data_IF_584510880638
#
_entry.id   IF_584510880638
#
_cell.length_a   1.000
_cell.length_b   1.000
_cell.length_c   1.000
_cell.angle_alpha   90.00
_cell.angle_beta   90.00
_cell.angle_gamma   90.00
#
_symmetry.space_group_name_H-M   'P 1'
#
loop_
_entity.id
_entity.type
_entity.pdbx_description
1 polymer ?
#
# COMPACT_ATOMS: atom_id res chain seq x y z
N UNK A 1 -25.97 -14.80 14.53
CA UNK A 1 -24.71 -15.49 14.64
C UNK A 1 -23.97 -16.48 15.62
N UNK A 2 -23.97 -17.95 14.81
CA UNK A 2 -23.82 -19.07 15.73
C UNK A 2 -23.14 -19.08 16.90
N UNK A 3 -22.60 -18.70 18.07
CA UNK A 3 -21.30 -18.53 18.98
C UNK A 3 -21.67 -19.69 19.69
N UNK A 4 -20.97 -21.26 20.12
CA UNK A 4 -20.97 -22.27 20.94
C UNK A 4 -22.09 -22.55 20.76
N UNK A 5 -22.94 -22.63 19.05
CA UNK A 5 -24.25 -23.58 19.23
C UNK A 5 -25.52 -23.12 20.11
N UNK A 6 -25.47 -21.46 20.33
CA UNK A 6 -26.24 -20.44 20.66
C UNK A 6 -26.51 -19.49 19.56
N UNK A 7 -27.68 -19.22 19.53
CA UNK A 7 -28.13 -18.15 17.77
C UNK A 7 -28.19 -16.50 19.12
N UNK A 8 -26.82 -15.78 18.72
CA UNK A 8 -27.09 -14.69 19.40
C UNK A 8 -27.30 -13.49 18.20
N UNK A 9 -27.81 -12.76 18.44
CA UNK A 9 -27.59 -10.93 17.80
C UNK A 9 -26.53 -9.91 17.94
N UNK A 10 -25.81 -9.46 17.12
CA UNK A 10 -24.54 -8.80 17.70
C UNK A 10 -24.34 -8.09 16.46
N UNK A 11 -23.51 -6.68 16.59
CA UNK A 11 -22.95 -5.89 15.29
C UNK A 11 -22.32 -6.62 14.31
N UNK A 12 -23.16 -6.46 13.30
CA UNK A 12 -22.18 -6.67 11.86
C UNK A 12 -20.64 -6.36 11.94
N UNK A 13 -19.98 -5.35 12.87
CA UNK A 13 -18.91 -4.95 12.65
C UNK A 13 -17.88 -6.07 13.06
N UNK A 14 -18.92 -6.97 14.10
CA UNK A 14 -18.18 -7.80 14.60
C UNK A 14 -17.97 -9.23 13.78
N UNK A 15 -18.49 -9.48 12.77
CA UNK A 15 -18.34 -10.29 11.56
C UNK A 15 -16.94 -10.76 11.04
N UNK A 16 -16.73 -12.02 11.68
CA UNK A 16 -15.39 -12.56 11.04
C UNK A 16 -15.67 -13.62 9.87
N UNK A 17 -14.74 -14.00 8.76
CA UNK A 17 -14.82 -14.62 7.84
C UNK A 17 -14.91 -16.03 8.26
N UNK A 18 -16.03 -17.04 7.68
CA UNK A 18 -16.40 -18.60 8.26
C UNK A 18 -17.38 -18.58 9.43
N UNK A 19 -17.83 -17.21 9.88
CA UNK A 19 -18.67 -17.57 11.08
C UNK A 19 -19.92 -18.05 10.74
N UNK A 20 -20.86 -18.44 10.97
CA UNK A 20 -22.50 -19.25 10.46
C UNK A 20 -23.26 -17.97 11.00
N UNK A 21 -24.32 -17.46 9.92
CA UNK A 21 -24.82 -16.34 10.67
C UNK A 21 -26.32 -17.00 10.17
N UNK A 22 -27.45 -16.91 10.49
CA UNK A 22 -28.82 -17.19 10.08
C UNK A 22 -29.29 -16.11 9.51
N UNK A 23 -29.99 -15.98 8.30
CA UNK A 23 -30.25 -14.86 7.69
C UNK A 23 -31.70 -14.79 7.30
N UNK A 24 -32.49 -14.22 7.71
CA UNK A 24 -33.98 -14.21 7.91
C UNK A 24 -34.36 -13.11 6.66
N UNK A 25 -36.10 -13.29 6.69
CA UNK A 25 -36.73 -12.79 5.53
C UNK A 25 -36.15 -11.15 5.80
N UNK A 26 -35.90 -9.96 4.89
CA UNK A 26 -35.71 -8.29 4.94
C UNK A 26 -34.29 -8.41 5.69
N UNK A 27 -33.72 -9.37 6.19
CA UNK A 27 -32.60 -8.81 6.90
C UNK A 27 -31.45 -8.15 5.26
N UNK A 28 -30.14 -7.35 5.57
CA UNK A 28 -29.33 -7.15 4.61
C UNK A 28 -28.14 -7.94 5.02
N UNK A 29 -27.59 -8.36 3.86
CA UNK A 29 -26.28 -9.01 3.78
C UNK A 29 -25.18 -8.45 3.99
N UNK A 30 -24.83 -8.80 5.33
CA UNK A 30 -23.64 -7.56 5.83
C UNK A 30 -22.25 -7.99 5.26
N UNK A 31 -21.80 -9.61 4.48
CA UNK A 31 -21.05 -9.92 4.46
C UNK A 31 -21.06 -11.00 3.31
N UNK A 32 -20.21 -11.13 2.42
CA UNK A 32 -20.37 -11.89 1.10
C UNK A 32 -20.52 -13.47 2.02
N UNK A 33 -21.41 -14.27 1.26
CA UNK A 33 -21.30 -15.67 2.31
C UNK A 33 -22.42 -16.47 1.45
N UNK A 34 -22.06 -17.83 1.80
CA UNK A 34 -22.53 -18.80 1.17
C UNK A 34 -23.58 -19.92 1.86
N UNK A 35 -24.76 -19.88 0.65
CA UNK A 35 -25.97 -20.62 1.52
C UNK A 35 -25.66 -22.17 2.18
N UNK A 36 -25.75 -22.54 3.53
CA UNK A 36 -25.24 -23.95 4.32
C UNK A 36 -26.90 -24.56 4.01
N UNK A 37 -27.72 -24.31 4.42
CA UNK A 37 -28.61 -24.62 4.67
C UNK A 37 -30.25 -24.01 4.55
N UNK A 38 -31.30 -24.71 4.55
CA UNK A 38 -32.41 -23.94 4.30
C UNK A 38 -33.29 -23.88 2.82
N UNK A 39 -34.50 -23.23 2.46
CA UNK A 39 -35.38 -22.79 1.53
C UNK A 39 -34.43 -22.09 0.61
N UNK A 40 -34.80 -22.07 -0.79
CA UNK A 40 -33.82 -21.25 -1.69
C UNK A 40 -34.54 -19.69 -1.64
N UNK A 41 -33.35 -18.80 -1.49
CA UNK A 41 -33.60 -17.58 -0.87
C UNK A 41 -33.38 -16.10 -1.80
N UNK A 42 -34.77 -15.12 -2.61
CA UNK A 42 -34.39 -14.41 -2.85
C UNK A 42 -33.63 -13.65 -2.86
N UNK A 43 -32.87 -12.88 -3.35
CA UNK A 43 -31.76 -12.09 -3.05
C UNK A 43 -32.17 -11.03 -4.21
N UNK A 44 -32.49 -9.47 -3.67
CA UNK A 44 -32.24 -8.21 -4.80
C UNK A 44 -30.78 -7.89 -4.35
N UNK A 45 -30.12 -8.06 -5.53
CA UNK A 45 -28.71 -7.67 -6.05
C UNK A 45 -28.55 -6.07 -6.99
N UNK A 46 -30.09 -5.34 -7.18
CA UNK A 46 -30.33 -4.44 -7.73
C UNK A 46 -29.31 -3.08 -7.60
N UNK A 47 -28.56 -3.09 -6.14
CA UNK A 47 -27.75 -2.12 -5.50
C UNK A 47 -26.42 -2.08 -5.75
N UNK A 48 -26.34 -3.97 -6.33
CA UNK A 48 -24.99 -4.49 -6.65
C UNK A 48 -24.49 -4.66 -8.14
N UNK A 49 -25.77 -5.11 -8.68
CA UNK A 49 -25.25 -5.28 -10.06
C UNK A 49 -25.94 -4.49 -11.05
N UNK A 50 -27.54 -3.50 -10.83
CA UNK A 50 -28.06 -3.12 -11.99
C UNK A 50 -29.66 -3.73 -12.08
N UNK A 51 -29.67 -4.67 -11.71
CA UNK A 51 -30.29 -6.50 -12.10
C UNK A 51 -32.17 -5.86 -11.27
N UNK A 52 -32.90 -5.33 -12.20
CA UNK A 52 -33.97 -5.00 -11.15
C UNK A 52 -34.88 -5.90 -10.54
N UNK A 53 -35.00 -7.63 -11.20
CA UNK A 53 -35.46 -8.55 -10.66
C UNK A 53 -34.76 -8.92 -9.56
N UNK A 54 -35.04 -9.49 -8.27
CA UNK A 54 -34.74 -10.42 -7.52
C UNK A 54 -34.22 -11.20 -8.23
N UNK A 55 -32.63 -12.21 -8.08
CA UNK A 55 -32.59 -13.48 -8.48
C UNK A 55 -32.53 -14.42 -7.46
N UNK A 56 -33.12 -15.67 -7.47
CA UNK A 56 -33.09 -17.09 -6.68
C UNK A 56 -31.95 -17.89 -6.22
N UNK A 57 -31.47 -17.57 -5.19
CA UNK A 57 -30.52 -18.01 -5.09
C UNK A 57 -30.28 -19.57 -4.17
N UNK A 58 -29.68 -20.75 -4.51
CA UNK A 58 -30.09 -21.88 -4.10
C UNK A 58 -29.41 -22.74 -3.25
N UNK A 59 -29.25 -23.70 -2.43
CA UNK A 59 -28.07 -24.31 -1.69
C UNK A 59 -26.83 -24.38 -2.06
N UNK A 60 -25.75 -23.88 -1.30
CA UNK A 60 -23.99 -23.69 -2.16
C UNK A 60 -23.85 -22.66 -3.18
N UNK A 61 -25.00 -22.24 -3.40
CA UNK A 61 -24.93 -20.38 -4.24
C UNK A 61 -24.46 -19.61 -3.21
N UNK A 62 -23.54 -18.61 -4.02
CA UNK A 62 -23.18 -17.29 -3.38
C UNK A 62 -23.91 -16.08 -3.38
N UNK A 63 -23.82 -15.61 -1.74
CA UNK A 63 -24.81 -14.22 -2.01
C UNK A 63 -23.70 -13.39 -1.44
N UNK A 64 -24.03 -11.72 -2.14
CA UNK A 64 -23.10 -10.54 -2.04
C UNK A 64 -23.50 -9.81 -0.58
N UNK A 65 -22.33 -9.12 -0.18
CA UNK A 65 -22.48 -8.29 0.69
C UNK A 65 -23.73 -7.07 0.03
N UNK A 66 -24.20 -6.35 0.99
CA UNK A 66 -25.41 -4.94 0.49
C UNK A 66 -26.38 -5.52 -0.29
N UNK A 67 -26.73 -7.08 -0.19
CA UNK A 67 -27.98 -7.45 -0.52
C UNK A 67 -29.09 -7.54 -0.07
N UNK A 68 -30.41 -7.50 -0.56
CA UNK A 68 -31.28 -7.48 0.66
C UNK A 68 -31.95 -8.17 0.28
N UNK A 69 -32.22 -9.47 1.48
CA UNK A 69 -32.73 -11.11 1.39
C UNK A 69 -34.62 -10.68 1.15
N UNK A 70 -35.12 -11.01 -0.07
CA UNK A 70 -36.54 -10.55 -0.87
C UNK A 70 -37.05 -11.91 -0.62
N UNK A 71 -38.07 -12.09 0.10
CA UNK A 71 -38.89 -13.33 -0.41
C UNK A 71 -39.38 -12.92 -1.59
N UNK A 72 -39.68 -14.38 -2.71
CA UNK A 72 -40.45 -14.38 -3.37
C UNK A 72 -41.75 -13.30 -2.92
N UNK A 73 -41.93 -12.43 -3.11
CA UNK A 73 -43.59 -11.99 -2.01
C UNK A 73 -44.66 -12.01 -3.08
N UNK A 74 -43.82 -11.15 -4.39
CA UNK A 74 -44.17 -11.09 -5.78
C UNK A 74 -44.76 -12.30 -6.49
N UNK A 75 -44.22 -13.58 -6.11
CA UNK A 75 -45.06 -14.45 -7.15
C UNK A 75 -45.57 -15.23 -6.30
N UNK A 76 -44.90 -15.74 -4.71
CA UNK A 76 -46.26 -16.12 -3.48
C UNK A 76 -47.53 -15.06 -3.47
N UNK A 77 -47.71 -13.92 -3.54
CA UNK A 77 -49.02 -13.12 -3.31
C UNK A 77 -49.67 -13.79 -5.38
N UNK A 78 -49.11 -12.96 -5.73
CA UNK A 78 -49.50 -13.61 -7.17
C UNK A 78 -50.20 -15.21 -6.86
N UNK A 79 -49.69 -16.25 -6.47
CA UNK A 79 -49.51 -17.51 -5.93
C UNK A 79 -51.19 -18.03 -5.17
N UNK A 80 -51.01 -16.99 -4.27
CA UNK A 80 -51.63 -17.14 -3.55
C UNK A 80 -52.97 -16.62 -3.40
N UNK A 81 -52.65 -15.00 -4.19
CA UNK A 81 -54.31 -14.01 -4.30
C UNK A 81 -54.86 -14.81 -5.30
N UNK A 82 -54.47 -15.42 -6.14
CA UNK A 82 -55.32 -16.09 -7.60
C UNK A 82 -56.34 -17.25 -7.00
N UNK A 83 -55.41 -18.22 -6.32
CA UNK A 83 -56.57 -19.16 -5.98
C UNK A 83 -57.20 -18.96 -4.37
N UNK A 84 -56.99 -18.06 -4.05
CA UNK A 84 -57.15 -18.31 -1.83
C UNK A 84 -58.29 -17.23 -1.88
N UNK A 85 -57.90 -16.18 -2.52
CA UNK A 85 -58.73 -14.78 -2.15
C UNK A 85 -60.24 -14.38 -2.79
N UNK A 86 -60.41 -14.78 -4.46
CA UNK A 86 -61.17 -14.57 -5.20
C UNK A 86 -61.49 -12.64 -5.27
N UNK A 87 -60.49 -12.09 -4.93
CA UNK A 87 -60.50 -10.54 -4.81
C UNK A 87 -60.62 -9.93 -6.34
N UNK A 88 -61.12 -9.03 -6.46
CA UNK A 88 -61.07 -8.04 -7.20
C UNK A 88 -59.67 -7.76 -7.80
N UNK A 89 -59.23 -7.88 -9.42
CA UNK A 89 -57.99 -7.88 -10.18
C UNK A 89 -57.27 -6.53 -9.53
N UNK A 90 -58.26 -5.71 -9.15
CA UNK A 90 -57.45 -4.29 -9.08
C UNK A 90 -57.05 -3.81 -7.59
N UNK A 91 -57.47 -4.85 -6.52
CA UNK A 91 -57.02 -4.42 -5.40
C UNK A 91 -55.39 -5.90 -5.22
N UNK A 92 -55.42 -6.68 -6.04
CA UNK A 92 -54.02 -6.98 -6.14
C UNK A 92 -53.27 -5.97 -6.95
N UNK A 93 -53.29 -5.55 -7.84
CA UNK A 93 -52.79 -4.42 -8.63
C UNK A 93 -51.62 -3.37 -7.58
N UNK A 94 -52.92 -2.77 -6.25
CA UNK A 94 -52.26 -1.91 -5.80
C UNK A 94 -51.42 -2.44 -4.71
N UNK A 95 -51.53 -3.58 -3.94
CA UNK A 95 -50.69 -4.45 -2.88
C UNK A 95 -48.96 -4.78 -3.58
N UNK A 96 -49.30 -5.18 -5.06
CA UNK A 96 -47.84 -5.31 -5.77
C UNK A 96 -47.34 -4.47 -5.54
N UNK A 97 -48.04 -2.77 -6.01
CA UNK A 97 -47.43 -1.41 -6.26
C UNK A 97 -46.98 -0.87 -5.10
N UNK A 98 -47.36 -1.17 -3.89
CA UNK A 98 -47.22 -0.77 -2.70
C UNK A 98 -45.81 -1.40 -2.47
N UNK A 99 -45.69 -2.92 -2.91
CA UNK A 99 -44.28 -4.05 -2.36
C UNK A 99 -43.11 -3.17 -3.15
N UNK A 100 -43.68 -2.91 -4.59
CA UNK A 100 -42.76 -2.30 -5.67
C UNK A 100 -42.29 -1.06 -5.27
N UNK A 101 -43.10 -0.13 -5.03
CA UNK A 101 -42.48 1.29 -4.45
C UNK A 101 -41.86 1.19 -3.20
N UNK A 102 -41.78 0.37 -2.01
CA UNK A 102 -41.41 0.07 -0.58
C UNK A 102 -40.04 -0.43 -1.07
N UNK A 103 -40.04 -1.36 -2.25
CA UNK A 103 -38.94 -2.19 -1.90
C UNK A 103 -37.93 -1.89 -2.81
N UNK A 104 -38.08 -0.52 -3.73
CA UNK A 104 -37.20 -0.44 -4.70
C UNK A 104 -35.97 0.83 -4.04
N UNK A 105 -35.02 0.36 -3.43
CA UNK A 105 -34.04 1.59 -2.72
C UNK A 105 -33.45 2.59 -3.12
N UNK A 106 -34.37 3.46 -4.04
CA UNK A 106 -33.54 4.96 -4.81
C UNK A 106 -32.32 5.83 -4.16
N UNK A 107 -32.50 5.93 -3.07
CA UNK A 107 -31.94 6.13 -1.79
C UNK A 107 -30.21 5.59 -1.87
N UNK A 108 -30.26 4.66 -2.53
CA UNK A 108 -29.04 3.74 -1.70
C UNK A 108 -27.65 4.29 -2.66
N UNK A 109 -28.01 4.17 -3.85
CA UNK A 109 -26.57 4.88 -4.31
C UNK A 109 -26.29 6.61 -4.51
N UNK A 110 -27.25 6.91 -4.40
CA UNK A 110 -27.00 8.40 -3.74
C UNK A 110 -26.13 9.03 -2.23
N UNK A 111 -26.70 7.98 -1.53
CA UNK A 111 -26.21 8.18 -0.27
C UNK A 111 -24.56 7.43 -0.39
N UNK A 112 -24.51 6.73 -1.37
CA UNK A 112 -23.32 5.20 -1.01
C UNK A 112 -22.20 6.98 -1.68
N UNK A 113 -22.87 7.09 -3.00
CA UNK A 113 -21.70 8.49 -3.98
C UNK A 113 -21.23 9.33 -2.96
N UNK A 114 -22.30 9.93 -2.06
CA UNK A 114 -21.91 11.15 -1.56
C UNK A 114 -21.07 10.64 -0.16
N UNK A 115 -20.98 9.42 0.40
CA UNK A 115 -20.45 8.87 1.38
C UNK A 115 -18.92 9.04 0.78
N UNK A 116 -18.97 8.28 -0.14
CA UNK A 116 -17.65 8.06 -0.88
C UNK A 116 -16.78 10.05 -1.51
N UNK A 117 -17.23 10.77 -1.64
CA UNK A 117 -17.10 11.85 -1.91
C UNK A 117 -16.28 12.41 -0.41
N UNK A 118 -17.33 12.42 0.36
CA UNK A 118 -16.80 13.13 2.00
C UNK A 118 -15.95 12.29 1.97
N UNK A 119 -15.59 10.95 2.26
CA UNK A 119 -14.32 9.75 2.38
C UNK A 119 -12.82 10.22 1.66
N UNK A 120 -13.60 10.76 0.37
CA UNK A 120 -11.91 11.37 -0.74
C UNK A 120 -11.93 12.58 0.17
N UNK A 121 -12.71 13.48 -0.02
CA UNK A 121 -12.18 14.54 0.88
C UNK A 121 -11.37 14.36 2.50
N UNK A 122 -12.12 13.56 3.30
CA UNK A 122 -11.26 13.61 4.54
C UNK A 122 -9.71 12.77 4.52
N UNK A 123 -9.68 11.81 3.44
CA UNK A 123 -8.35 11.38 2.64
C UNK A 123 -7.26 12.14 2.49
N UNK A 124 -7.81 12.86 1.26
CA UNK A 124 -6.71 14.12 1.17
C UNK A 124 -6.88 15.14 2.52
N UNK A 125 -7.50 15.49 3.22
CA UNK A 125 -6.79 16.12 4.23
C UNK A 125 -5.59 15.37 5.06
N UNK A 126 -6.08 14.17 4.97
CA UNK A 126 -4.91 13.24 5.86
C UNK A 126 -3.62 13.18 5.20
N UNK A 127 -3.25 13.63 3.42
CA UNK A 127 -2.28 13.99 2.49
C UNK A 127 -2.26 12.84 1.87
N UNK A 128 -3.28 11.84 1.59
CA UNK A 128 -3.47 10.58 0.69
C UNK A 128 -4.37 11.39 -0.44
N UNK A 129 -3.82 11.43 -1.79
CA UNK A 129 -4.91 12.10 -3.27
C UNK A 129 -5.02 10.24 -3.50
N UNK A 130 -6.27 10.53 -3.71
CA UNK A 130 -6.67 9.02 -4.76
C UNK A 130 -7.00 9.81 -5.90
N UNK A 131 -7.14 8.82 -7.37
CA UNK A 131 -6.84 9.29 -8.69
C UNK A 131 -8.71 8.87 -9.04
N UNK A 132 -8.95 8.01 -8.56
CA UNK A 132 -10.36 6.98 -8.59
C UNK A 132 -11.01 7.08 -7.41
N UNK A 133 -12.38 7.56 -7.01
CA UNK A 133 -13.12 7.56 -5.53
C UNK A 133 -13.13 5.89 -5.02
N UNK A 134 -13.67 4.73 -6.48
CA UNK A 134 -13.40 3.64 -6.19
C UNK A 134 -12.19 3.00 -5.69
N UNK A 135 -11.08 3.69 -5.75
CA UNK A 135 -9.91 3.15 -4.77
C UNK A 135 -10.50 3.16 -3.27
N UNK A 136 -10.97 3.69 -3.08
CA UNK A 136 -11.52 3.94 -1.45
C UNK A 136 -11.70 2.67 -0.83
N UNK A 137 -12.43 1.57 -1.88
CA UNK A 137 -12.93 0.41 -1.39
C UNK A 137 -11.66 -0.83 -1.97
N UNK A 138 -11.07 -0.54 -2.78
CA UNK A 138 -10.20 -1.48 -2.54
C UNK A 138 -9.06 -1.03 -1.30
N UNK A 139 -8.98 0.22 -1.40
CA UNK A 139 -7.95 0.33 -0.01
C UNK A 139 -8.86 -0.44 1.30
N UNK A 140 -10.07 -0.23 1.52
CA UNK A 140 -10.65 -1.23 2.92
C UNK A 140 -10.64 -2.89 2.36
N UNK A 141 -10.73 -2.91 1.29
CA UNK A 141 -10.35 -4.36 1.40
C UNK A 141 -9.24 -5.15 1.26
N UNK A 142 -8.20 -3.95 1.42
CA UNK A 142 -6.19 -4.80 1.30
C UNK A 142 -5.92 -5.27 2.05
N UNK A 143 -5.52 -6.92 1.74
CA UNK A 143 -5.28 -7.86 2.54
C UNK A 143 -3.42 -7.62 2.72
N UNK A 144 -2.55 -7.04 1.94
CA UNK A 144 -1.03 -7.36 1.25
C UNK A 144 -0.93 -5.70 1.19
N UNK A 145 0.25 -5.21 1.69
CA UNK A 145 0.40 -4.02 1.21
C UNK A 145 1.96 -4.35 0.47
N UNK A 146 2.47 -4.30 -0.29
CA UNK A 146 3.21 -4.37 -0.81
C UNK A 146 4.70 -3.06 -0.75
N UNK A 147 4.90 -2.36 0.15
CA UNK A 147 5.70 -1.31 0.51
C UNK A 147 7.31 -1.20 -0.35
N UNK A 148 7.75 -0.69 -0.78
CA UNK A 148 9.49 -0.11 -1.87
C UNK A 148 9.60 0.46 -0.69
N UNK A 149 11.26 -0.48 -0.39
CA UNK A 149 11.90 0.05 1.16
C UNK A 149 12.41 1.59 0.81
N UNK A 150 12.93 1.70 -0.59
CA UNK A 150 13.61 2.97 -0.82
C UNK A 150 12.53 4.47 -1.08
N UNK A 151 13.08 5.41 -0.26
CA UNK A 151 12.22 6.44 -0.31
C UNK A 151 10.58 6.68 0.24
N UNK A 152 10.05 5.51 0.63
CA UNK A 152 8.83 4.88 1.04
C UNK A 152 9.16 4.36 2.70
N UNK A 153 9.76 3.58 2.96
CA UNK A 153 10.50 2.94 4.58
C UNK A 153 11.32 3.63 5.02
N UNK A 154 11.88 4.02 4.17
CA UNK A 154 13.18 4.85 4.59
C UNK A 154 13.21 5.86 4.53
N UNK A 155 13.53 6.98 5.43
CA UNK A 155 13.99 8.26 5.33
C UNK A 155 15.07 8.31 4.00
N UNK A 156 15.33 9.03 3.19
CA UNK A 156 16.39 8.98 1.81
C UNK A 156 17.63 10.25 2.77
N UNK A 157 17.96 9.86 3.64
CA UNK A 157 18.70 10.43 4.29
C UNK A 157 19.49 9.42 5.22
N UNK A 158 20.92 9.35 4.56
CA UNK A 158 21.58 8.32 4.84
C UNK A 158 22.58 9.36 6.31
N UNK A 159 23.23 8.34 7.13
CA UNK A 159 23.73 8.66 8.27
C UNK A 159 25.15 7.89 8.86
N UNK A 160 26.29 7.85 9.02
CA UNK A 160 27.56 7.01 8.98
C UNK A 160 27.74 7.36 10.27
N UNK A 161 28.19 6.54 11.25
CA UNK A 161 28.53 6.78 12.88
C UNK A 161 30.46 6.19 12.30
N UNK A 162 30.61 7.55 13.11
CA UNK A 162 32.70 7.69 12.53
C UNK A 162 33.12 6.38 13.27
N UNK A 163 32.43 5.75 14.46
CA UNK A 163 32.88 4.61 15.36
C UNK A 163 33.33 4.01 14.50
N UNK A 164 32.45 3.25 13.92
CA UNK A 164 32.03 2.04 12.74
C UNK A 164 33.61 1.67 11.35
N UNK A 165 33.67 3.27 11.10
CA UNK A 165 34.87 3.17 10.22
C UNK A 165 35.88 2.38 10.29
N UNK A 166 36.43 1.41 9.83
CA UNK A 166 37.81 0.78 9.99
C UNK A 166 38.83 1.02 8.88
N UNK A 167 40.35 1.61 8.53
CA UNK A 167 41.07 1.94 7.82
C UNK A 167 41.93 0.96 7.51
N UNK A 168 42.45 0.39 6.10
CA UNK A 168 43.23 -0.60 5.76
C UNK A 168 44.52 -0.31 5.78
N UNK A 169 44.89 1.49 5.74
CA UNK A 169 45.90 1.46 5.21
C UNK A 169 46.71 2.05 6.61
N UNK A 170 48.30 1.51 6.76
CA UNK A 170 48.94 2.25 7.46
C UNK A 170 49.78 3.54 8.17
N UNK A 171 48.90 3.92 8.84
CA UNK A 171 49.14 5.50 9.78
C UNK A 171 48.05 6.46 8.73
N UNK A 172 46.91 5.93 8.28
CA UNK A 172 45.78 7.51 7.83
C UNK A 172 44.78 7.30 9.25
N UNK A 173 44.55 8.44 9.38
CA UNK A 173 43.43 8.40 10.47
C UNK A 173 42.18 8.66 9.78
N UNK A 174 41.10 7.94 10.82
CA UNK A 174 39.67 8.18 10.38
C UNK A 174 38.91 9.57 9.85
N UNK A 175 39.36 10.84 10.47
CA UNK A 175 38.69 11.58 9.65
C UNK A 175 39.31 12.29 8.34
N UNK A 176 41.05 11.69 8.23
CA UNK A 176 41.81 11.47 6.85
C UNK A 176 40.92 11.19 5.87
N UNK A 177 40.23 9.48 5.82
CA UNK A 177 40.05 8.74 4.99
C UNK A 177 38.04 9.76 4.81
N UNK A 178 37.21 10.62 5.68
CA UNK A 178 36.15 10.87 5.54
C UNK A 178 36.47 12.31 4.58
N UNK A 179 37.49 13.24 5.26
CA UNK A 179 37.74 14.37 4.25
C UNK A 179 38.08 13.64 2.47
N UNK A 180 39.02 12.43 2.51
CA UNK A 180 39.17 11.96 1.28
C UNK A 180 37.27 11.87 -0.07
N UNK A 181 36.85 11.10 0.94
CA UNK A 181 35.19 11.06 0.36
C UNK A 181 34.65 12.06 0.55
N UNK A 182 34.98 13.07 1.10
CA UNK A 182 33.91 14.57 0.88
C UNK A 182 34.77 14.92 -0.29
N UNK A 183 35.89 15.05 -0.49
CA UNK A 183 36.60 15.82 -1.66
C UNK A 183 36.05 14.30 -2.74
N UNK A 184 35.68 13.65 -2.83
CA UNK A 184 35.29 12.85 -3.95
C UNK A 184 33.29 13.30 -4.01
N UNK A 185 33.06 14.01 -3.19
CA UNK A 185 31.87 14.29 -3.23
C UNK A 185 31.57 15.82 -3.90
N UNK A 186 30.03 15.75 -4.15
CA UNK A 186 29.31 17.25 -4.71
C UNK A 186 28.03 17.51 -4.25
N UNK A 187 27.66 18.32 -3.22
CA UNK A 187 26.68 18.26 -2.90
C UNK A 187 25.15 19.58 -3.61
N UNK A 188 26.03 19.56 -5.10
CA UNK A 188 25.01 20.19 -5.93
C UNK A 188 24.38 18.91 -6.93
N UNK A 189 24.85 17.83 -6.35
CA UNK A 189 24.14 16.77 -7.24
C UNK A 189 22.90 16.15 -6.35
N UNK A 190 22.82 16.91 -5.30
CA UNK A 190 21.81 16.36 -4.26
C UNK A 190 21.62 14.62 -4.03
N UNK A 191 22.93 13.89 -4.49
CA UNK A 191 23.19 12.63 -4.09
C UNK A 191 22.94 12.50 -2.41
N UNK A 192 22.05 11.13 -1.87
CA UNK A 192 22.22 11.59 -0.20
C UNK A 192 23.34 10.75 0.08
N UNK A 193 24.11 10.07 -0.65
CA UNK A 193 25.29 9.41 -0.10
C UNK A 193 26.43 10.86 -0.14
N UNK A 194 26.39 11.62 -1.00
CA UNK A 194 27.18 12.82 -0.66
C UNK A 194 27.11 13.87 0.13
N UNK A 195 25.75 14.26 0.45
CA UNK A 195 25.12 15.03 1.45
C UNK A 195 25.47 14.33 2.84
N UNK A 196 25.78 13.07 2.88
CA UNK A 196 25.89 12.47 4.29
C UNK A 196 27.46 12.46 4.45
N UNK A 197 27.91 12.06 3.64
CA UNK A 197 29.50 12.35 3.79
C UNK A 197 30.43 13.33 3.86
N UNK A 198 29.68 14.76 3.48
CA UNK A 198 29.74 16.06 3.25
C UNK A 198 29.42 16.73 4.76
N UNK A 199 28.34 16.14 5.26
CA UNK A 199 27.58 16.24 6.56
C UNK A 199 28.53 15.57 7.92
N UNK A 200 29.41 14.99 7.40
CA UNK A 200 30.38 13.85 8.59
C UNK A 200 31.20 15.01 8.94
N UNK A 201 31.76 16.30 8.03
CA UNK A 201 32.76 16.79 8.74
C UNK A 201 32.06 18.25 9.16
N UNK A 202 33.20 18.58 9.76
CA UNK A 202 32.19 19.65 10.61
C UNK A 202 31.99 21.00 10.14
N UNK A 203 33.10 21.53 9.03
CA UNK A 203 32.33 22.36 8.28
C UNK A 203 32.42 22.00 6.34
N UNK A 204 31.23 21.93 5.73
CA UNK A 204 31.15 21.52 4.55
C UNK A 204 32.48 22.10 3.64
N UNK A 205 32.96 23.04 3.69
CA UNK A 205 33.70 24.13 2.95
C UNK A 205 35.21 23.37 3.13
N UNK A 206 35.51 22.39 4.10
CA UNK A 206 36.58 21.53 4.92
C UNK A 206 36.60 20.52 3.30
N UNK A 207 35.75 20.35 2.80
CA UNK A 207 35.79 19.71 1.36
C UNK A 207 36.69 19.50 -0.08
N UNK A 208 36.58 21.20 0.00
CA UNK A 208 36.84 21.79 -0.78
C UNK A 208 38.44 23.13 -0.60
N UNK A 209 38.57 23.05 0.76
CA UNK A 209 39.78 23.92 1.15
C UNK A 209 41.19 23.65 0.78
N UNK A 210 41.88 24.52 0.31
CA UNK A 210 43.34 23.73 0.02
C UNK A 210 43.55 23.33 -1.76
N UNK A 211 42.58 22.85 -2.07
CA UNK A 211 42.76 22.22 -3.32
C UNK A 211 42.01 23.04 -4.88
N UNK A 212 43.13 22.70 -5.63
CA UNK A 212 42.19 23.37 -6.79
C UNK A 212 41.83 22.21 -7.44
N UNK A 213 40.70 21.93 -7.63
CA UNK A 213 39.52 20.89 -8.64
C UNK A 213 40.31 20.77 -9.83
N UNK A 214 40.49 19.69 -10.67
CA UNK A 214 40.96 19.72 -12.23
C UNK A 214 39.89 19.27 -12.83
N UNK A 215 39.34 17.93 -12.27
CA UNK A 215 38.49 16.96 -13.11
C UNK A 215 37.43 16.24 -12.11
N UNK A 216 36.34 16.13 -12.36
CA UNK A 216 34.98 15.42 -11.26
C UNK A 216 34.53 14.88 -12.64
N UNK A 217 34.52 13.34 -12.28
CA UNK A 217 33.75 12.62 -12.73
C UNK A 217 32.45 12.23 -11.91
N UNK A 218 31.00 12.44 -12.51
CA UNK A 218 30.33 11.77 -11.98
C UNK A 218 29.91 10.55 -11.73
N UNK A 219 28.91 9.97 -10.88
CA UNK A 219 28.83 8.19 -10.80
C UNK A 219 27.71 7.64 -12.19
N UNK A 220 28.37 6.64 -11.95
CA UNK A 220 27.87 5.98 -13.67
C UNK A 220 27.58 4.57 -13.19
N UNK A 221 26.92 4.11 -13.53
CA UNK A 221 26.12 2.66 -13.02
C UNK A 221 27.24 1.35 -13.76
N UNK A 222 27.69 1.58 -14.34
CA UNK A 222 28.98 1.09 -15.30
C UNK A 222 29.82 0.88 -14.04
N UNK A 223 30.57 2.01 -14.02
CA UNK A 223 32.09 2.08 -13.24
C UNK A 223 31.85 2.18 -11.56
N UNK A 224 30.58 2.48 -11.34
CA UNK A 224 29.91 2.74 -9.75
C UNK A 224 30.68 2.93 -8.45
N UNK A 225 31.18 4.27 -9.17
CA UNK A 225 32.72 5.37 -8.49
C UNK A 225 32.53 6.65 -9.27
N UNK A 226 32.74 7.33 -8.73
CA UNK A 226 33.08 9.18 -8.48
C UNK A 226 34.35 8.89 -7.88
N UNK A 227 35.15 9.46 -9.02
CA UNK A 227 36.84 9.99 -8.69
C UNK A 227 37.09 11.90 -8.71
N UNK A 228 37.12 12.25 -7.82
CA UNK A 228 38.28 13.24 -7.97
C UNK A 228 39.47 13.82 -8.43
N UNK A 229 39.66 14.56 -9.52
CA UNK A 229 41.24 14.75 -9.58
C UNK A 229 41.33 16.14 -8.61
N UNK A 230 42.43 16.63 -7.78
CA UNK A 230 42.78 17.85 -7.36
C UNK A 230 44.02 18.16 -7.76
N UNK A 231 44.91 18.99 -7.64
CA UNK A 231 45.65 19.51 -7.16
C UNK A 231 45.92 20.29 -5.75
N UNK A 232 47.06 19.97 -5.17
CA UNK A 232 47.16 20.24 -3.64
C UNK A 232 47.90 21.47 -3.53
N UNK A 233 48.03 22.59 -2.63
CA UNK A 233 48.30 23.73 -2.42
C UNK A 233 50.45 23.40 -2.78
N UNK A 234 50.95 22.49 -2.62
CA UNK A 234 51.81 22.15 -2.71
C UNK A 234 52.61 21.94 -4.34
N UNK A 235 51.41 21.92 -4.93
CA UNK A 235 51.26 21.43 -6.80
C UNK A 235 51.17 20.25 -7.12
N UNK A 236 51.11 19.33 -5.82
CA UNK A 236 50.84 17.79 -6.41
C UNK A 236 49.98 17.58 -6.50
N UNK A 237 49.69 16.39 -7.57
CA UNK A 237 48.92 15.91 -7.95
C UNK A 237 47.82 14.73 -7.47
N UNK A 238 46.64 15.04 -6.80
CA UNK A 238 46.40 13.76 -6.73
C UNK A 238 45.02 13.70 -6.95
N UNK A 239 44.25 12.38 -7.07
CA UNK A 239 43.17 12.04 -7.00
C UNK A 239 42.08 11.02 -6.23
N UNK A 240 41.41 11.04 -5.79
CA UNK A 240 40.32 10.39 -4.28
C UNK A 240 39.38 9.85 -5.20
N UNK A 241 38.74 8.77 -4.77
CA UNK A 241 38.15 8.06 -5.20
C UNK A 241 36.73 7.53 -4.25
N UNK A 242 35.22 7.50 -4.48
CA UNK A 242 34.38 6.66 -3.45
C UNK A 242 33.71 6.09 -4.61
N UNK A 243 32.99 5.31 -3.98
CA UNK A 243 32.47 3.83 -4.88
C UNK A 243 31.55 2.28 -4.62
N UNK A 244 31.53 1.35 -5.08
CA UNK A 244 31.43 0.36 -4.55
C UNK A 244 33.01 -0.10 -4.00
N UNK A 245 32.38 -0.83 -2.98
CA UNK A 245 33.90 -1.19 -2.59
C UNK A 245 34.51 -2.66 -3.23
N UNK A 246 33.44 -3.23 -4.14
CA UNK A 246 34.03 -4.22 -5.10
C UNK A 246 34.95 -3.49 -6.20
N UNK A 247 34.83 -2.62 -7.28
CA UNK A 247 35.27 -1.50 -7.65
C UNK A 247 36.34 -0.55 -7.10
N UNK A 248 36.43 -0.44 -6.25
CA UNK A 248 37.72 0.30 -5.47
C UNK A 248 38.36 -0.36 -5.17
N UNK A 249 38.63 -1.96 -5.02
CA UNK A 249 38.98 -3.40 -4.35
C UNK A 249 40.07 -3.42 -5.84
N UNK A 250 39.30 -3.39 -7.28
CA UNK A 250 40.02 -3.59 -7.85
C UNK A 250 40.99 -2.61 -8.37
N UNK A 251 40.80 -1.35 -8.34
CA UNK A 251 41.62 -0.11 -8.83
C UNK A 251 42.92 -0.64 -7.74
N UNK A 252 42.63 -0.95 -6.54
CA UNK A 252 43.62 -0.98 -6.01
C UNK A 252 44.44 -2.34 -5.59
N UNK A 253 45.53 -2.23 -5.80
CA UNK A 253 47.06 -3.84 -5.73
C UNK A 253 47.13 -3.99 -4.80
N UNK A 254 46.04 -4.44 -3.95
CA UNK A 254 46.33 -4.80 -2.16
C UNK A 254 46.65 -6.57 -2.46
N UNK A 255 47.07 -6.88 -1.11
CA UNK A 255 47.32 -8.49 -0.72
C UNK A 255 45.90 -8.98 -1.10
N UNK A 256 45.43 -10.33 -0.86
CA UNK A 256 44.57 -10.93 -1.01
C UNK A 256 44.03 -11.12 0.39
N UNK A 257 44.66 -10.62 1.25
CA UNK A 257 44.05 -11.13 2.96
C UNK A 257 43.69 -9.53 3.09
N UNK A 258 43.93 -8.31 2.66
CA UNK A 258 43.05 -7.34 2.78
C UNK A 258 41.66 -7.26 1.85
N UNK A 259 41.69 -7.90 0.96
CA UNK A 259 40.75 -8.23 -0.24
C UNK A 259 39.88 -9.09 0.82
N UNK A 260 40.11 -10.05 1.48
CA UNK A 260 39.14 -11.01 2.04
C UNK A 260 38.72 -10.44 3.50
N UNK A 261 39.46 -9.76 4.02
CA UNK A 261 39.23 -8.65 4.89
C UNK A 261 37.55 -7.96 5.17
N UNK A 262 38.00 -6.66 3.62
CA UNK A 262 36.44 -5.78 3.36
C UNK A 262 35.78 -6.90 2.83
N UNK A 263 35.84 -8.29 1.88
CA UNK A 263 34.63 -8.96 2.12
C UNK A 263 33.85 -9.03 3.18
N UNK A 264 35.04 -10.19 4.30
CA UNK A 264 34.02 -9.80 5.34
C UNK A 264 33.45 -9.25 6.19
N UNK A 265 33.62 -7.92 5.77
CA UNK A 265 32.64 -7.15 6.59
C UNK A 265 31.57 -6.43 5.40
N UNK A 266 31.72 -6.58 4.58
CA UNK A 266 30.59 -6.40 3.31
C UNK A 266 29.37 -7.62 3.81
N UNK A 267 30.03 -8.28 3.87
CA UNK A 267 28.71 -9.98 4.05
C UNK A 267 28.25 -9.88 5.74
N UNK A 268 28.55 -9.34 6.78
CA UNK A 268 28.35 -9.23 7.87
C UNK A 268 27.35 -7.96 7.85
#
# INVERSE_FOLDING_TARGET
FLEIGRWTEQDAAILVPRDIISIKLRDIIHADARLLEGDALSVDQSSLTGESLPVTKNLSEEVFSGSTVKKVGIIIELIVMYPIQYHKYRDGINNLLVLLIGGIPIAMPTVLSITMAICFHRLSQQGAITKCITTIEEMAGMDVLCSDKIRTLTLNKLSVDKNLIEVFSKGDEKDYVILLAARASRTENQDVIDVAIVGMLADPKEARAGIREVHFLPFNLVDKRTPLTYIDSDGNWHRSSKGAPEQILNLCNYKEDVRKRVHGMINN
#
